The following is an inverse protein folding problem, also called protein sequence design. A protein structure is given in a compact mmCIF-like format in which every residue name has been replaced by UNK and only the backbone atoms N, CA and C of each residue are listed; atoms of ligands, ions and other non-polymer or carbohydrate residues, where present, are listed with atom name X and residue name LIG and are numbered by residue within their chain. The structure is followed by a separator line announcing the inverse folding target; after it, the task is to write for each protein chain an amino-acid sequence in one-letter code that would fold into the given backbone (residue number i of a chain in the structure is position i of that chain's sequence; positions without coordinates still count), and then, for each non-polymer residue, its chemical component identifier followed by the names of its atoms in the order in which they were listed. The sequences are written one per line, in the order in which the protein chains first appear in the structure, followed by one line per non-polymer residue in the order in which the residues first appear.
data_IF_721905119539
#
_entry.id   IF_721905119539
#
_cell.length_a   1.000
_cell.length_b   1.000
_cell.length_c   1.000
_cell.angle_alpha   90.00
_cell.angle_beta   90.00
_cell.angle_gamma   90.00
#
_symmetry.space_group_name_H-M   'P 1'
#
loop_
_entity.id
_entity.type
_entity.pdbx_description
1 polymer ?
#
# COMPACT_ATOMS: atom_id res chain seq x y z
N UNK A 1 14.54 -30.46 -2.25
CA UNK A 1 15.18 -28.50 -2.41
C UNK A 1 13.77 -27.89 -2.01
N UNK A 2 12.62 -28.25 -0.90
CA UNK A 2 11.70 -27.57 -0.22
C UNK A 2 10.88 -27.85 0.64
N UNK A 3 11.50 -28.31 1.89
CA UNK A 3 11.09 -28.78 3.42
C UNK A 3 11.70 -27.58 4.09
N UNK A 4 10.73 -26.33 4.05
CA UNK A 4 10.98 -25.54 5.04
C UNK A 4 10.29 -24.65 5.39
N UNK A 5 9.18 -24.49 4.88
CA UNK A 5 7.56 -23.51 4.81
C UNK A 5 6.68 -23.67 5.86
N UNK A 6 6.89 -25.03 6.75
CA UNK A 6 5.94 -25.83 7.74
C UNK A 6 6.42 -25.89 8.90
N UNK A 7 7.16 -24.61 9.63
CA UNK A 7 7.14 -24.77 10.84
C UNK A 7 6.28 -24.18 12.05
N UNK A 8 5.67 -24.71 12.97
CA UNK A 8 4.70 -24.00 13.45
C UNK A 8 5.33 -23.56 15.01
N UNK A 9 6.00 -22.69 14.87
CA UNK A 9 6.25 -20.92 16.05
C UNK A 9 5.96 -19.93 15.31
N UNK A 10 4.75 -19.57 15.65
CA UNK A 10 4.16 -18.29 16.03
C UNK A 10 4.41 -17.75 14.83
N UNK A 11 2.86 -17.27 14.18
CA UNK A 11 2.83 -15.73 13.24
C UNK A 11 3.27 -15.49 12.01
N UNK A 12 3.43 -16.82 11.36
CA UNK A 12 3.31 -16.54 9.61
C UNK A 12 2.02 -15.98 8.99
N UNK A 13 0.89 -15.94 9.51
CA UNK A 13 -0.29 -15.91 8.68
C UNK A 13 -0.62 -14.55 9.04
N UNK A 14 -0.38 -13.85 10.36
CA UNK A 14 -0.76 -12.27 10.68
C UNK A 14 0.38 -11.73 9.42
N UNK A 15 1.36 -11.53 9.54
CA UNK A 15 1.87 -10.46 8.85
C UNK A 15 1.54 -10.36 7.39
N UNK A 16 1.37 -12.07 6.94
CA UNK A 16 0.81 -11.57 5.12
C UNK A 16 -0.55 -10.73 5.74
N UNK A 17 -1.41 -11.59 6.33
CA UNK A 17 -2.46 -11.09 6.59
C UNK A 17 -2.45 -9.02 7.14
N UNK A 18 -1.63 -8.59 7.20
CA UNK A 18 -2.04 -7.27 7.89
C UNK A 18 -1.49 -6.53 6.74
N UNK A 19 -0.51 -7.13 5.79
CA UNK A 19 0.61 -6.47 4.83
C UNK A 19 -1.07 -6.63 3.52
N UNK A 20 -1.77 -7.47 3.17
CA UNK A 20 -2.90 -7.54 2.34
C UNK A 20 -4.00 -6.83 2.83
N UNK A 21 -4.46 -6.50 4.08
CA UNK A 21 -5.58 -5.66 4.84
C UNK A 21 -5.03 -4.45 4.57
N UNK A 22 -3.67 -3.86 4.70
CA UNK A 22 -3.28 -2.72 4.47
C UNK A 22 -2.70 -1.91 3.31
N UNK A 23 -2.74 -3.27 2.22
CA UNK A 23 -2.75 -2.75 0.50
C UNK A 23 -4.15 -2.22 0.37
N UNK A 24 -5.76 -3.08 0.93
CA UNK A 24 -6.65 -3.07 0.40
C UNK A 24 -7.22 -1.69 1.05
N UNK A 25 -7.03 -1.20 2.10
CA UNK A 25 -6.98 -0.02 2.59
C UNK A 25 -6.19 0.86 1.91
N UNK A 26 -5.03 0.98 1.86
CA UNK A 26 -4.07 2.07 1.25
C UNK A 26 -5.26 2.30 -0.13
N UNK A 27 -5.28 1.49 -1.19
CA UNK A 27 -5.90 1.70 -2.14
C UNK A 27 -7.11 2.41 -2.22
N UNK A 28 -8.00 2.14 -1.02
CA UNK A 28 -9.30 2.29 -0.99
C UNK A 28 -9.28 3.87 -0.38
N UNK A 29 -8.03 4.23 0.41
CA UNK A 29 -8.07 5.60 1.11
C UNK A 29 -7.41 6.00 0.29
N UNK A 30 -6.44 6.11 -0.65
CA UNK A 30 -6.03 6.69 -2.14
C UNK A 30 -7.04 7.11 -3.18
N UNK A 31 -8.23 6.20 -3.25
CA UNK A 31 -9.47 6.90 -3.97
C UNK A 31 -10.30 8.14 -3.23
N UNK A 32 -9.98 8.10 -2.07
CA UNK A 32 -10.72 8.79 -1.15
C UNK A 32 -10.03 10.07 -1.30
N UNK A 33 -8.88 10.51 -1.40
CA UNK A 33 -7.53 11.34 -1.08
C UNK A 33 -8.31 12.62 -2.26
N UNK A 34 -8.42 12.48 -3.30
CA UNK A 34 -8.88 13.66 -4.30
C UNK A 34 -10.66 13.41 -4.88
N UNK A 35 -11.18 12.88 -3.98
CA UNK A 35 -12.94 13.36 -3.47
C UNK A 35 -12.72 14.65 -3.07
N UNK A 36 -12.40 14.94 -1.66
CA UNK A 36 -12.98 16.23 -1.09
C UNK A 36 -12.25 17.84 -2.34
N UNK A 37 -11.05 17.41 -2.97
CA UNK A 37 -10.71 18.03 -3.76
C UNK A 37 -11.31 19.02 -4.91
N UNK A 38 -12.32 17.86 -5.43
CA UNK A 38 -13.61 18.17 -6.39
C UNK A 38 -14.28 19.17 -6.24
N UNK A 39 -14.16 20.75 -5.99
CA UNK A 39 -15.46 21.24 -5.11
C UNK A 39 -16.73 21.25 -6.32
N UNK A 40 -16.19 21.23 -7.24
CA UNK A 40 -17.63 21.36 -8.22
C UNK A 40 -18.54 19.99 -8.02
N UNK A 41 -18.08 18.78 -7.72
CA UNK A 41 -18.32 17.54 -7.68
C UNK A 41 -18.78 17.33 -6.29
N UNK A 42 -18.56 18.24 -5.09
CA UNK A 42 -18.79 18.09 -4.04
C UNK A 42 -20.19 19.59 -3.78
N UNK A 43 -20.24 20.43 -5.13
CA UNK A 43 -21.29 21.02 -4.67
C UNK A 43 -22.47 20.47 -5.36
N UNK A 44 -22.64 19.28 -6.72
CA UNK A 44 -23.09 18.71 -7.36
C UNK A 44 -23.50 17.82 -5.97
N UNK A 45 -22.92 16.89 -5.21
CA UNK A 45 -23.26 15.74 -4.47
C UNK A 45 -24.27 16.55 -3.50
N UNK A 46 -24.06 17.99 -3.10
CA UNK A 46 -24.65 18.73 -2.22
C UNK A 46 -26.11 18.66 -2.81
N UNK A 47 -26.52 19.32 -3.79
CA UNK A 47 -27.46 19.38 -4.51
C UNK A 47 -28.24 17.78 -4.71
N UNK A 48 -27.60 16.66 -5.15
CA UNK A 48 -28.39 15.54 -5.14
C UNK A 48 -28.46 14.64 -4.27
N UNK A 49 -27.80 15.11 -3.33
CA UNK A 49 -27.97 13.90 -1.40
C UNK A 49 -28.90 14.28 -0.40
N UNK A 50 -30.27 14.59 -1.39
CA UNK A 50 -30.76 15.46 0.05
C UNK A 50 -30.93 14.69 1.09
N UNK A 51 -31.00 13.05 1.28
CA UNK A 51 -31.32 12.26 1.92
C UNK A 51 -29.97 11.50 2.13
N UNK A 52 -28.77 11.69 1.87
CA UNK A 52 -27.98 11.18 2.83
C UNK A 52 -27.86 11.64 4.37
N UNK A 53 -27.33 10.93 5.03
CA UNK A 53 -26.84 11.16 6.54
C UNK A 53 -25.98 12.24 6.76
N UNK A 54 -26.99 13.04 7.67
CA UNK A 54 -26.34 14.44 8.26
C UNK A 54 -24.87 14.22 8.24
N UNK A 55 -23.96 13.19 9.17
CA UNK A 55 -22.90 13.03 9.42
C UNK A 55 -21.82 12.88 8.08
N UNK A 56 -22.30 12.99 6.86
CA UNK A 56 -21.69 12.43 5.66
C UNK A 56 -21.73 14.08 5.13
N UNK A 57 -22.80 14.42 5.27
CA UNK A 57 -22.49 16.19 4.50
C UNK A 57 -21.73 16.69 5.03
N UNK A 58 -21.57 16.56 6.98
CA UNK A 58 -21.19 17.82 7.51
C UNK A 58 -19.21 17.41 7.65
N UNK A 59 -18.68 16.22 7.40
CA UNK A 59 -17.77 15.68 6.99
C UNK A 59 -17.35 16.38 5.57
N UNK A 60 -18.54 16.46 4.15
CA UNK A 60 -18.04 16.74 3.30
C UNK A 60 -18.25 18.27 2.92
N UNK A 61 -18.70 19.08 4.01
CA UNK A 61 -18.63 20.17 4.20
C UNK A 61 -17.54 20.93 4.75
N UNK A 62 -16.86 20.08 5.44
CA UNK A 62 -14.98 20.00 5.57
C UNK A 62 -14.16 19.31 4.86
N UNK A 63 -14.10 19.48 3.68
CA UNK A 63 -13.26 18.42 2.77
C UNK A 63 -11.96 19.03 2.95
N UNK A 64 -11.69 19.96 3.17
CA UNK A 64 -9.81 20.33 3.53
C UNK A 64 -9.07 19.58 4.72
N UNK A 65 -10.15 19.51 5.74
CA UNK A 65 -10.05 18.64 6.77
C UNK A 65 -9.90 16.90 6.22
N UNK A 66 -11.34 16.81 5.81
CA UNK A 66 -11.43 15.03 5.14
C UNK A 66 -9.99 15.03 4.39
N UNK A 67 -9.31 15.79 3.69
CA UNK A 67 -8.61 15.51 2.81
C UNK A 67 -7.05 15.29 3.46
N UNK A 68 -7.04 16.10 5.09
CA UNK A 68 -5.92 16.04 6.01
C UNK A 68 -6.14 14.86 6.17
N UNK A 69 -7.14 14.17 7.30
CA UNK A 69 -7.88 13.20 7.98
C UNK A 69 -7.41 12.05 7.11
N UNK A 70 -7.74 12.09 5.50
CA UNK A 70 -7.08 10.66 4.56
C UNK A 70 -6.14 10.46 4.26
N UNK A 71 -5.27 11.71 4.71
CA UNK A 71 -3.60 12.14 4.09
C UNK A 71 -2.59 11.24 5.16
N UNK A 72 -3.70 11.67 6.62
CA UNK A 72 -2.75 10.73 7.77
C UNK A 72 -2.91 9.49 7.86
N UNK A 73 -4.27 9.23 7.33
CA UNK A 73 -4.34 7.84 7.25
C UNK A 73 -3.31 6.81 6.26
N UNK A 74 -3.56 7.56 5.12
CA UNK A 74 -2.81 7.22 3.85
C UNK A 74 -1.09 7.12 4.40
N UNK A 75 -0.44 8.33 5.03
CA UNK A 75 0.70 7.86 5.86
C UNK A 75 1.22 6.64 6.97
N UNK A 76 -0.30 6.80 7.88
CA UNK A 76 -0.08 5.40 8.61
C UNK A 76 0.09 4.12 8.19
N UNK A 77 -1.04 3.97 6.92
CA UNK A 77 -1.23 2.86 6.26
C UNK A 77 0.24 2.39 5.15
N UNK A 78 0.23 3.42 4.84
CA UNK A 78 1.89 3.18 4.61
C UNK A 78 3.36 2.91 5.35
N UNK A 79 3.14 3.37 6.27
CA UNK A 79 4.12 2.65 7.45
C UNK A 79 3.60 1.42 7.57
N UNK A 80 2.78 0.69 8.13
CA UNK A 80 2.18 -0.06 8.09
C UNK A 80 2.59 -1.33 7.11
N UNK A 81 2.36 -0.91 6.12
CA UNK A 81 2.39 -2.20 5.06
C UNK A 81 3.98 -2.05 5.04
N UNK A 82 4.80 -1.15 4.94
CA UNK A 82 5.86 -1.60 4.71
C UNK A 82 6.74 -1.85 5.27
N UNK A 83 6.75 -1.99 7.03
CA UNK A 83 6.86 -2.72 8.07
C UNK A 83 6.47 -4.35 8.22
N UNK A 84 5.45 -4.64 7.56
CA UNK A 84 4.96 -5.68 7.38
C UNK A 84 5.95 -6.11 5.73
N UNK A 85 5.99 -5.83 5.13
CA UNK A 85 7.09 -6.25 4.35
C UNK A 85 8.48 -6.24 4.47
N UNK A 86 8.90 -5.39 5.21
CA UNK A 86 10.10 -5.39 6.01
C UNK A 86 10.12 -6.55 6.79
N UNK A 87 9.67 -7.28 7.93
CA UNK A 87 9.55 -8.54 8.29
C UNK A 87 8.67 -9.64 7.39
N UNK A 88 8.56 -9.64 6.55
CA UNK A 88 8.39 -10.48 5.66
C UNK A 88 9.36 -10.78 5.01
N UNK A 89 10.62 -9.88 4.37
CA UNK A 89 11.63 -9.69 3.85
C UNK A 89 12.93 -10.45 4.60
N UNK A 90 12.93 -9.68 5.92
CA UNK A 90 13.87 -10.63 6.87
C UNK A 90 13.62 -11.79 7.11
N UNK A 91 12.26 -12.40 7.47
CA UNK A 91 11.84 -14.20 7.49
C UNK A 91 12.32 -14.51 6.24
N UNK A 92 12.20 -13.92 4.86
CA UNK A 92 12.39 -14.66 4.02
C UNK A 92 13.73 -14.50 3.62
N UNK A 93 14.34 -13.86 4.01
CA UNK A 93 16.56 -13.85 4.13
C UNK A 93 16.51 -15.28 5.32
N UNK A 94 16.31 -15.15 6.13
CA UNK A 94 16.16 -16.39 7.04
C UNK A 94 16.05 -17.32 6.72
N UNK A 95 15.00 -17.97 5.85
CA UNK A 95 14.83 -19.30 5.45
C UNK A 95 16.36 -19.18 4.10
N UNK A 96 16.23 -18.57 3.60
CA UNK A 96 17.44 -18.93 2.17
C UNK A 96 18.71 -19.00 2.85
N UNK A 97 19.09 -18.50 4.20
CA UNK A 97 20.26 -18.80 4.96
C UNK A 97 20.49 -19.36 5.62
N UNK A 98 19.11 -20.40 6.00
CA UNK A 98 19.24 -21.98 6.44
C UNK A 98 19.46 -22.89 5.24
N UNK A 99 20.00 -22.69 4.23
CA UNK A 99 20.51 -22.95 2.86
C UNK A 99 21.92 -22.95 2.24
N UNK A 100 22.32 -22.07 2.74
CA UNK A 100 23.48 -21.68 1.90
C UNK A 100 24.25 -21.31 3.56
N UNK A 101 25.93 -21.29 3.72
CA UNK A 101 26.77 -20.78 4.74
C UNK A 101 27.66 -19.78 3.64
N UNK A 102 27.34 -18.41 4.48
CA UNK A 102 28.40 -17.21 4.59
C UNK A 102 28.45 -16.80 3.38
N UNK A 103 27.97 -15.73 3.76
CA UNK A 103 28.67 -13.82 2.92
C UNK A 103 27.70 -12.83 3.52
N UNK A 104 26.79 -12.31 4.58
CA UNK A 104 26.66 -11.50 5.14
C UNK A 104 27.79 -10.64 5.95
N UNK A 105 28.93 -11.46 6.89
CA UNK A 105 30.10 -10.79 7.39
C UNK A 105 30.98 -9.64 6.68
N UNK A 106 30.61 -9.09 4.91
CA UNK A 106 31.77 -8.60 4.03
C UNK A 106 31.01 -7.50 4.06
N UNK A 107 29.82 -6.83 3.86
CA UNK A 107 28.69 -5.76 3.24
C UNK A 107 28.64 -5.19 4.83
N UNK A 108 29.49 -5.10 5.56
CA UNK A 108 29.22 -4.14 6.97
C UNK A 108 30.56 -3.19 7.00
N UNK A 109 31.41 -2.48 5.64
CA UNK A 109 31.69 -2.09 5.20
C UNK A 109 31.98 -1.14 4.20
N UNK A 110 30.89 -0.27 4.06
CA UNK A 110 30.94 1.05 3.79
C UNK A 110 29.67 2.16 3.61
N UNK A 111 29.61 3.37 4.24
CA UNK A 111 29.25 4.77 3.74
C UNK A 111 28.99 5.34 4.65
N UNK A 112 30.07 6.41 5.44
CA UNK A 112 29.82 7.47 6.47
C UNK A 112 31.31 7.82 5.97
N UNK A 113 30.82 8.72 4.41
CA UNK A 113 32.02 10.10 4.41
C UNK A 113 31.08 11.15 4.29
N UNK A 114 31.50 11.74 5.12
CA UNK A 114 30.58 13.44 5.70
C UNK A 114 30.28 14.04 4.65
N UNK A 115 29.26 15.13 4.80
CA UNK A 115 28.29 15.99 4.26
C UNK A 115 28.14 16.72 5.52
N UNK A 116 29.58 18.23 5.33
CA UNK A 116 29.33 19.00 6.62
C UNK A 116 28.23 19.94 5.86
N UNK A 117 26.99 20.80 6.11
CA UNK A 117 26.29 21.74 5.98
C UNK A 117 25.00 21.91 7.20
N UNK A 118 25.30 22.53 7.32
CA UNK A 118 24.57 24.40 8.26
C UNK A 118 23.41 24.33 7.93
N UNK A 119 22.75 24.58 9.33
CA UNK A 119 21.65 25.14 9.56
C UNK A 119 21.47 26.66 8.93
N UNK A 120 20.56 27.08 8.20
CA UNK A 120 20.10 28.24 8.35
C UNK A 120 19.01 28.80 8.63
N UNK A 121 19.04 28.73 9.84
CA UNK A 121 18.07 29.91 10.95
C UNK A 121 17.53 31.13 10.27
N UNK A 122 16.92 31.47 8.88
CA UNK A 122 16.33 33.13 8.75
C UNK A 122 15.00 33.66 8.57
N UNK A 123 15.07 34.20 10.07
CA UNK A 123 13.14 35.02 10.01
C UNK A 123 13.15 35.73 8.86
N UNK A 124 11.86 35.50 8.11
CA UNK A 124 11.41 37.29 7.99
C UNK A 124 10.01 36.12 7.53
N UNK A 125 8.90 36.88 8.15
CA UNK A 125 7.63 36.46 8.43
C UNK A 125 6.75 36.78 7.09
N UNK A 126 7.22 37.44 5.93
CA UNK A 126 6.97 37.82 4.73
C UNK A 126 7.63 36.84 3.51
N UNK A 127 9.12 36.05 4.08
CA UNK A 127 9.64 35.60 2.97
C UNK A 127 8.85 33.96 3.01
N UNK A 128 8.46 33.66 4.60
CA UNK A 128 8.63 32.28 4.89
C UNK A 128 7.07 32.24 4.20
N UNK A 129 6.04 32.30 4.02
CA UNK A 129 4.47 32.91 3.87
C UNK A 129 4.79 32.04 2.08
N UNK A 130 5.49 32.72 0.97
CA UNK A 130 6.02 32.40 0.13
C UNK A 130 6.76 31.53 -0.32
N UNK A 131 7.72 30.94 0.27
CA UNK A 131 8.70 29.94 0.31
C UNK A 131 7.66 28.51 0.72
N UNK A 132 6.86 28.63 2.05
CA UNK A 132 6.11 27.47 2.18
C UNK A 132 5.45 27.36 1.81
N UNK A 133 4.43 27.76 0.79
CA UNK A 133 3.68 28.17 -0.16
C UNK A 133 4.00 27.61 -1.67
N UNK A 134 5.21 27.55 -1.74
CA UNK A 134 6.21 27.44 -2.99
C UNK A 134 6.53 25.75 -2.30
N UNK A 135 7.26 25.37 -1.48
CA UNK A 135 7.06 24.44 -0.69
C UNK A 135 6.37 23.25 -0.95
N UNK A 136 4.98 23.87 -0.21
CA UNK A 136 3.70 23.00 0.03
C UNK A 136 3.70 22.64 -1.57
N UNK A 137 3.77 23.47 -2.52
CA UNK A 137 3.01 23.57 -4.06
C UNK A 137 4.04 22.66 -4.21
N UNK A 138 5.12 22.07 -4.71
CA UNK A 138 6.15 21.30 -5.05
C UNK A 138 6.24 20.51 -4.85
N UNK A 139 5.80 19.88 -3.00
CA UNK A 139 5.79 18.67 -2.46
C UNK A 139 3.89 18.29 -2.89
N UNK A 140 3.38 18.96 -3.08
CA UNK A 140 1.95 18.05 -3.15
C UNK A 140 2.08 17.69 -4.26
N UNK A 141 2.70 18.43 -5.40
CA UNK A 141 2.68 17.79 -7.10
C UNK A 141 3.19 16.47 -7.25
N UNK A 142 4.29 16.06 -6.04
CA UNK A 142 4.79 14.25 -5.90
C UNK A 142 3.25 13.71 -5.46
N UNK A 143 1.86 13.92 -5.38
CA UNK A 143 0.80 13.04 -5.88
C UNK A 143 1.36 12.69 -6.61
N UNK A 144 1.37 13.07 -8.23
CA UNK A 144 1.67 12.17 -9.46
C UNK A 144 2.39 10.99 -9.37
N UNK A 145 3.67 11.47 -8.53
CA UNK A 145 4.39 10.38 -8.70
C UNK A 145 4.41 9.41 -7.92
N UNK A 146 3.33 9.57 -7.05
CA UNK A 146 2.92 8.31 -5.70
C UNK A 146 1.78 7.48 -6.46
N UNK A 147 0.52 8.05 -7.40
CA UNK A 147 -0.04 7.30 -8.06
C UNK A 147 0.25 6.75 -9.24
N UNK A 148 1.63 7.07 -9.98
CA UNK A 148 2.47 6.78 -10.55
C UNK A 148 3.19 5.18 -10.11
N UNK A 149 3.50 5.52 -9.10
CA UNK A 149 4.54 4.13 -8.01
C UNK A 149 3.38 3.25 -7.59
N UNK A 150 1.91 3.87 -6.98
CA UNK A 150 0.89 2.99 -6.84
C UNK A 150 0.98 1.62 -7.81
N UNK A 151 0.34 2.14 -9.24
CA UNK A 151 0.15 1.17 -10.26
C UNK A 151 1.47 0.85 -10.44
N UNK A 152 2.45 1.36 -10.90
CA UNK A 152 3.57 -0.14 -10.87
C UNK A 152 3.96 -1.13 -10.16
N UNK A 153 4.09 -0.39 -8.85
CA UNK A 153 3.95 -1.14 -7.35
C UNK A 153 3.12 -2.54 -7.35
N UNK A 154 1.63 -1.98 -7.59
CA UNK A 154 0.50 -2.81 -7.89
C UNK A 154 0.87 -4.05 -8.60
N UNK A 155 1.53 -3.55 -10.22
CA UNK A 155 2.22 -4.75 -11.27
C UNK A 155 3.03 -5.57 -10.97
N UNK A 156 3.86 -5.00 -10.43
CA UNK A 156 5.44 -5.24 -9.87
C UNK A 156 5.30 -7.04 -9.20
N UNK A 157 3.96 -7.27 -9.01
CA UNK A 157 3.64 -8.78 -8.67
C UNK A 157 4.47 -10.02 -7.54
N UNK A 158 4.92 -8.82 -7.03
CA UNK A 158 6.22 -9.35 -6.05
C UNK A 158 5.25 -10.42 -4.74
N UNK A 159 4.14 -10.23 -4.73
CA UNK A 159 3.27 -10.87 -3.63
C UNK A 159 2.34 -12.01 -4.32
N UNK A 160 3.04 -13.06 -4.76
CA UNK A 160 2.52 -14.47 -5.07
C UNK A 160 1.41 -15.05 -3.77
N UNK A 161 0.61 -15.23 -4.41
CA UNK A 161 -0.52 -15.67 -3.57
C UNK A 161 -0.99 -17.13 -4.29
N UNK A 162 -1.53 -18.40 -3.67
CA UNK A 162 -2.64 -19.62 -3.63
C UNK A 162 -3.54 -19.15 -4.72
N UNK A 163 -2.86 -19.68 -5.91
CA UNK A 163 -4.21 -20.43 -7.17
C UNK A 163 -5.36 -20.21 -6.91
N UNK A 164 -6.96 -19.51 -7.11
CA UNK A 164 -7.68 -19.56 -7.30
C UNK A 164 -7.94 -21.55 -7.39
N UNK A 165 -7.47 -22.12 -8.22
CA UNK A 165 -7.42 -23.25 -8.54
C UNK A 165 -6.82 -24.12 -7.44
N UNK A 166 -5.77 -23.95 -6.78
CA UNK A 166 -4.93 -24.41 -5.55
C UNK A 166 -5.55 -24.40 -4.51
N UNK A 167 -6.09 -22.88 -4.29
CA UNK A 167 -7.41 -22.76 -3.14
C UNK A 167 -8.33 -23.97 -2.72
N UNK A 168 -9.09 -24.23 -3.73
CA UNK A 168 -10.23 -25.01 -3.86
C UNK A 168 -9.45 -26.49 -3.58
N UNK A 169 -8.18 -26.84 -4.46
CA UNK A 169 -7.91 -28.37 -4.44
C UNK A 169 -7.32 -28.29 -2.69
N UNK A 170 -6.53 -27.17 -2.03
CA UNK A 170 -5.30 -27.07 -0.89
C UNK A 170 -5.79 -26.57 -0.38
N UNK A 171 -6.57 -26.52 0.60
CA UNK A 171 -7.18 -25.50 1.39
C UNK A 171 -6.27 -24.42 2.83
N UNK A 172 -5.51 -23.51 2.74
CA UNK A 172 -4.73 -24.10 3.74
C UNK A 172 -4.66 -24.05 5.53
N UNK A 173 -6.65 -24.06 5.66
CA UNK A 173 -6.83 -24.34 6.79
C UNK A 173 -6.96 -25.73 7.19
N UNK A 174 -7.36 -26.27 6.12
CA UNK A 174 -8.36 -27.88 5.83
C UNK A 174 -7.16 -29.10 5.80
N UNK A 175 -5.81 -28.47 5.31
CA UNK A 175 -5.10 -29.26 4.53
C UNK A 175 -4.04 -29.06 5.81
N UNK A 176 -3.93 -28.05 6.48
CA UNK A 176 -2.59 -27.79 7.22
C UNK A 176 -1.56 -29.10 8.59
N UNK A 177 -2.72 -29.91 8.39
CA UNK A 177 -2.25 -31.04 9.13
C UNK A 177 -1.79 -32.11 8.14
N UNK A 178 -1.82 -32.17 7.01
CA UNK A 178 -1.56 -33.23 5.94
C UNK A 178 -0.09 -32.93 5.68
N UNK A 179 0.10 -31.14 5.35
CA UNK A 179 1.52 -30.82 4.49
C UNK A 179 2.58 -30.73 5.12
N UNK A 180 2.20 -30.87 6.86
CA UNK A 180 3.53 -31.38 8.48
C UNK A 180 3.95 -32.86 8.03
N UNK A 181 3.11 -33.49 7.66
CA UNK A 181 2.98 -34.79 7.16
C UNK A 181 3.52 -35.43 6.19
N UNK A 182 3.55 -34.58 5.08
CA UNK A 182 3.40 -35.43 3.87
C UNK A 182 4.89 -36.34 3.87
N UNK A 183 4.40 -38.12 3.75
CA UNK A 183 5.30 -38.86 3.74
C UNK A 183 5.32 -39.46 2.44
N UNK A 184 5.78 -39.78 1.50
CA UNK A 184 6.17 -40.20 -0.10
C UNK A 184 5.19 -41.09 -0.13
N UNK A 185 3.98 -41.32 -0.23
CA UNK A 185 3.04 -41.69 0.02
C UNK A 185 1.66 -41.69 0.27
N UNK A 186 1.67 -40.52 0.12
CA UNK A 186 0.02 -39.41 0.76
C UNK A 186 -0.58 -39.60 -0.35
N UNK A 187 -1.39 -40.68 -0.31
CA UNK A 187 -3.06 -40.43 -1.68
C UNK A 187 -4.02 -39.59 -1.25
N UNK A 188 -3.59 -38.81 -0.31
CA UNK A 188 -4.98 -37.51 0.27
C UNK A 188 -4.86 -36.42 -0.50
N UNK A 189 -6.26 -35.55 -1.03
CA UNK A 189 -5.99 -34.85 -1.82
C UNK A 189 -5.39 -33.91 -1.59
N UNK A 190 -4.97 -33.22 0.23
CA UNK A 190 -4.67 -32.44 0.40
C UNK A 190 -3.01 -32.29 0.63
N UNK A 191 -2.33 -33.83 -0.05
CA UNK A 191 -0.97 -33.75 -0.13
C UNK A 191 -0.06 -33.43 -1.71
N UNK A 192 -1.27 -32.62 -2.30
CA UNK A 192 -0.14 -32.08 -3.83
C UNK A 192 -0.23 -30.72 -3.25
N UNK A 193 1.57 -30.45 -4.15
CA UNK A 193 1.49 -28.89 -3.66
C UNK A 193 0.79 -27.98 -4.14
N UNK A 194 0.77 -26.84 -2.90
CA UNK A 194 0.10 -25.70 -3.26
C UNK A 194 0.56 -25.04 -4.51
N UNK A 195 -0.12 -24.98 -5.48
CA UNK A 195 0.18 -23.88 -6.39
C UNK A 195 0.29 -22.25 -5.99
N UNK A 196 1.27 -21.78 -5.91
CA UNK A 196 1.15 -20.56 -5.73
C UNK A 196 1.58 -19.22 -7.22
N UNK A 197 1.28 -18.29 -7.56
CA UNK A 197 0.70 -17.48 -8.84
C UNK A 197 0.43 -16.26 -8.51
N UNK A 198 1.23 -15.21 -9.52
CA UNK A 198 0.42 -13.88 -9.48
C UNK A 198 -0.45 -13.75 -9.10
N UNK A 199 -1.30 -12.93 -8.10
CA UNK A 199 -2.57 -12.08 -7.88
C UNK A 199 -2.63 -11.61 -9.08
N UNK A 200 -4.03 -11.03 -9.65
CA UNK A 200 -3.94 -9.81 -10.46
C UNK A 200 -3.96 -8.65 -9.67
N UNK A 201 -3.28 -7.96 -10.42
CA UNK A 201 -2.97 -6.20 -9.88
C UNK A 201 -4.42 -5.75 -10.04
N UNK A 202 -5.05 -4.86 -8.89
CA UNK A 202 -6.26 -4.28 -8.74
C UNK A 202 -6.31 -2.83 -8.89
N UNK A 203 -4.99 -2.49 -7.92
CA UNK A 203 -4.55 -1.47 -7.39
C UNK A 203 -5.00 -0.05 -8.57
N UNK A 204 -5.25 -0.22 -10.09
CA UNK A 204 -4.87 0.68 -11.35
C UNK A 204 -7.00 0.78 -11.10
N UNK A 205 -7.75 0.09 -10.73
CA UNK A 205 -9.05 0.41 -10.51
C UNK A 205 -9.76 0.86 -9.85
N UNK A 206 -8.80 1.23 -8.01
CA UNK A 206 -8.86 2.22 -7.19
C UNK A 206 -7.98 3.28 -8.05
N UNK A 207 -7.43 3.50 -8.50
CA UNK A 207 -6.59 4.70 -9.17
C UNK A 207 -7.11 5.23 -9.87
N UNK A 208 -7.85 5.18 -10.99
CA UNK A 208 -8.19 5.18 -12.33
C UNK A 208 -9.82 6.09 -12.53
N UNK A 209 -10.75 5.97 -11.94
CA UNK A 209 -11.68 6.32 -11.51
C UNK A 209 -11.72 7.58 -10.28
N UNK A 210 -10.65 8.04 -9.90
CA UNK A 210 -10.73 9.48 -9.14
C UNK A 210 -9.77 10.17 -10.04
N UNK A 211 -9.00 10.04 -10.74
CA UNK A 211 -7.99 10.28 -11.57
C UNK A 211 -8.77 10.98 -12.56
N UNK A 212 -9.46 10.04 -13.30
CA UNK A 212 -10.64 10.63 -14.28
C UNK A 212 -11.54 11.73 -13.63
N UNK A 213 -11.92 11.63 -12.39
CA UNK A 213 -13.20 12.51 -12.25
C UNK A 213 -12.32 13.69 -11.64
N UNK A 214 -11.01 13.74 -11.35
CA UNK A 214 -10.33 14.81 -11.39
C UNK A 214 -10.07 15.55 -12.40
N UNK A 215 -9.38 15.03 -13.38
CA UNK A 215 -9.50 15.58 -14.37
C UNK A 215 -10.56 16.37 -15.23
N UNK A 216 -11.80 15.25 -15.49
CA UNK A 216 -13.01 16.20 -15.40
C UNK A 216 -13.28 17.11 -15.28
N UNK A 217 -12.72 17.25 -13.85
CA UNK A 217 -12.95 18.89 -13.01
C UNK A 217 -12.56 19.98 -13.02
N UNK A 218 -11.02 19.51 -13.23
CA UNK A 218 -10.17 20.59 -13.84
C UNK A 218 -10.33 20.91 -15.10
N UNK A 219 -10.80 20.20 -16.13
CA UNK A 219 -11.19 20.54 -17.73
C UNK A 219 -12.41 21.32 -17.32
N UNK A 220 -13.45 21.10 -16.59
CA UNK A 220 -14.81 22.22 -16.76
C UNK A 220 -13.93 23.45 -15.68
N UNK A 221 -13.12 23.51 -14.71
CA UNK A 221 -12.80 24.55 -14.04
C UNK A 221 -12.01 25.64 -15.14
N UNK A 222 -11.62 25.18 -16.19
CA UNK A 222 -10.78 25.58 -17.13
C UNK A 222 -11.72 26.70 -18.00
N UNK A 223 -12.79 25.62 -18.51
CA UNK A 223 -13.51 25.96 -19.56
C UNK A 223 -14.76 27.12 -18.91
N UNK A 224 -15.02 26.95 -17.68
CA UNK A 224 -15.83 28.25 -17.07
C UNK A 224 -14.99 29.46 -16.84
N UNK A 225 -13.65 29.68 -16.63
CA UNK A 225 -12.91 30.33 -16.34
C UNK A 225 -12.26 31.36 -17.63
#
# INVERSE_FOLDING_TARGET
MTRQWCSPLSSPQSTLAWAQASAKCLNFNSMLILLPICRNLLSFLHGTCSCCRRTLRKQLDHNLTFHKLVAYALALLTAVHTITHLFNLERYNQSQQATDSSLPAVFSKMHLQGSKWLNPIHSNQTFFHRNYFELFWYTHHLFLVYFAGLIIHGIAGLVCGQTEQSMAEVHPYHCAEYLTQCDQNCTHNCCKDPEFGSIPAESWKWVLAPIILYVFEQILRVWRA
#
